data_IF_535809309361
#
_entry.id   IF_535809309361
#
_cell.length_a   1.000
_cell.length_b   1.000
_cell.length_c   1.000
_cell.angle_alpha   90.00
_cell.angle_beta   90.00
_cell.angle_gamma   90.00
#
_symmetry.space_group_name_H-M   'P 1'
#
loop_
_entity.id
_entity.type
_entity.pdbx_description
1 polymer ?
#
# COMPACT_ATOMS: atom_id res chain seq x y z
N UNK A 1 3.53 1.43 7.42
CA UNK A 1 2.58 1.50 7.39
C UNK A 1 2.53 3.11 6.70
N UNK A 2 1.91 3.92 6.38
CA UNK A 2 1.99 5.55 6.44
C UNK A 2 0.78 6.06 6.61
N UNK A 3 0.91 7.17 7.43
CA UNK A 3 -0.24 8.37 7.89
C UNK A 3 0.51 9.80 7.68
N UNK A 4 0.09 10.63 7.61
CA UNK A 4 0.45 12.02 7.78
C UNK A 4 -0.92 12.82 8.61
N UNK A 5 -0.25 13.07 9.55
CA UNK A 5 -1.30 14.04 10.47
C UNK A 5 -0.69 15.51 10.63
N UNK A 6 -1.17 16.86 10.97
CA UNK A 6 -0.82 18.17 11.45
C UNK A 6 0.00 18.31 12.32
N UNK A 7 1.39 18.99 11.97
CA UNK A 7 2.43 18.81 13.19
C UNK A 7 3.19 17.55 13.33
N UNK A 8 3.03 16.79 12.76
CA UNK A 8 3.84 15.58 12.46
C UNK A 8 4.46 15.04 11.13
N UNK A 9 5.37 15.84 10.61
CA UNK A 9 5.69 15.89 9.88
C UNK A 9 6.29 14.44 8.49
N UNK A 10 7.49 14.81 8.15
CA UNK A 10 7.90 13.16 7.46
C UNK A 10 9.79 13.96 7.47
N UNK A 11 10.19 13.05 7.65
CA UNK A 11 11.82 12.49 7.57
C UNK A 11 11.96 13.37 6.33
N UNK A 12 12.78 14.08 5.55
CA UNK A 12 12.74 14.92 4.04
C UNK A 12 13.12 13.52 3.18
N UNK A 13 12.09 13.30 2.43
CA UNK A 13 11.64 12.09 1.41
C UNK A 13 11.15 12.40 0.19
N UNK A 14 11.68 13.84 -0.43
CA UNK A 14 10.92 14.96 -1.50
C UNK A 14 9.62 14.96 -1.59
N UNK A 15 9.44 14.55 -2.98
CA UNK A 15 7.76 14.61 -3.28
C UNK A 15 7.08 13.10 -2.50
N UNK A 16 7.83 12.38 -1.87
CA UNK A 16 7.41 11.13 -1.61
C UNK A 16 5.90 10.97 -0.60
N UNK A 17 5.11 10.71 -0.61
CA UNK A 17 4.45 10.17 0.62
C UNK A 17 4.67 8.63 1.35
N UNK A 18 6.06 8.72 1.24
CA UNK A 18 6.29 7.14 2.43
C UNK A 18 7.25 7.84 3.53
N UNK A 19 7.74 6.92 4.32
CA UNK A 19 8.40 7.09 5.23
C UNK A 19 8.11 8.49 6.73
N UNK A 20 6.39 8.51 6.55
CA UNK A 20 6.02 9.16 7.39
C UNK A 20 6.14 9.20 9.13
N UNK A 21 6.55 10.10 9.79
CA UNK A 21 6.86 10.33 10.99
C UNK A 21 6.19 9.45 12.04
N UNK A 22 4.96 9.48 11.67
CA UNK A 22 4.09 8.51 12.35
C UNK A 22 4.64 7.50 11.84
N UNK A 23 4.67 7.12 10.44
CA UNK A 23 4.77 5.82 9.73
C UNK A 23 5.97 4.79 10.33
N UNK A 24 7.46 5.97 10.87
CA UNK A 24 8.41 5.35 11.25
C UNK A 24 7.83 4.73 12.44
N UNK A 25 7.09 5.44 13.57
CA UNK A 25 7.39 5.09 14.89
C UNK A 25 6.40 4.40 15.28
N UNK A 26 5.62 3.44 14.44
CA UNK A 26 4.37 2.76 14.43
C UNK A 26 5.10 0.96 14.77
N UNK A 27 4.90 1.31 16.12
CA UNK A 27 5.57 -0.01 16.51
C UNK A 27 4.61 -1.67 16.62
N UNK A 28 4.88 -2.74 15.99
CA UNK A 28 4.40 -4.14 16.31
C UNK A 28 4.05 -4.21 17.29
N UNK A 29 2.69 -4.33 17.96
CA UNK A 29 2.05 -5.06 19.11
C UNK A 29 1.92 -6.20 18.67
N UNK A 30 1.24 -6.52 18.08
CA UNK A 30 0.62 -8.38 17.60
C UNK A 30 -0.11 -8.25 16.36
N UNK A 31 -0.43 -9.77 16.04
CA UNK A 31 -0.92 -9.78 15.15
C UNK A 31 -2.09 -11.26 15.33
N UNK A 32 -3.36 -11.17 14.41
CA UNK A 32 -4.35 -12.54 14.37
C UNK A 32 -4.61 -12.57 13.33
N UNK A 33 -4.79 -14.19 12.94
CA UNK A 33 -4.98 -14.85 11.51
C UNK A 33 -6.41 -15.74 12.54
N UNK A 34 -7.34 -15.34 11.08
CA UNK A 34 -8.84 -16.01 11.20
C UNK A 34 -9.04 -16.56 10.28
N UNK A 35 -9.87 -17.75 9.94
CA UNK A 35 -10.05 -17.99 8.75
C UNK A 35 -11.60 -17.50 8.84
N UNK A 36 -12.55 -16.63 8.01
CA UNK A 36 -13.78 -16.16 7.56
C UNK A 36 -14.38 -16.56 6.44
N UNK A 37 -15.11 -17.90 6.68
CA UNK A 37 -15.48 -18.53 5.31
C UNK A 37 -14.65 -19.27 4.04
N UNK A 38 -14.76 -18.74 3.28
CA UNK A 38 -12.79 -18.82 2.06
C UNK A 38 -11.69 -17.46 2.49
N UNK A 39 -12.22 -16.64 3.49
CA UNK A 39 -11.19 -15.57 3.51
C UNK A 39 -10.06 -16.23 4.63
N UNK A 40 -9.32 -16.03 4.46
CA UNK A 40 -7.99 -15.91 5.44
C UNK A 40 -7.59 -14.46 5.67
N UNK A 41 -8.26 -13.89 7.09
CA UNK A 41 -8.35 -12.81 7.66
C UNK A 41 -7.59 -12.30 8.29
N UNK A 42 -6.15 -11.69 8.19
CA UNK A 42 -4.99 -11.41 9.13
C UNK A 42 -5.21 -10.02 9.71
N UNK A 43 -5.49 -9.29 10.80
CA UNK A 43 -5.12 -8.30 11.44
C UNK A 43 -4.04 -8.00 12.20
N UNK A 44 -3.04 -6.82 11.82
CA UNK A 44 -2.15 -5.97 12.10
C UNK A 44 -2.07 -4.80 12.99
N UNK A 45 -1.52 -5.20 14.49
CA UNK A 45 -1.63 -4.12 15.61
C UNK A 45 -0.68 -3.54 15.44
N UNK A 46 -0.54 -2.51 15.09
CA UNK A 46 0.25 -1.06 15.73
C UNK A 46 0.05 0.11 16.74
N UNK A 47 1.13 0.72 17.00
CA UNK A 47 1.03 1.81 17.91
C UNK A 47 1.90 3.00 17.83
N UNK A 48 1.82 3.99 17.79
CA UNK A 48 3.03 5.34 17.79
C UNK A 48 2.76 5.77 19.24
N UNK A 49 3.76 5.08 20.03
CA UNK A 49 3.97 5.42 21.34
C UNK A 49 4.10 6.78 21.46
N UNK A 50 4.53 8.20 20.51
CA UNK A 50 4.71 9.09 20.91
C UNK A 50 3.41 10.15 20.43
N UNK A 51 2.31 9.47 20.36
CA UNK A 51 1.06 10.22 19.79
C UNK A 51 -0.11 9.40 20.20
N UNK A 52 0.22 8.18 20.85
CA UNK A 52 -1.30 7.04 21.33
C UNK A 52 -1.72 6.94 19.71
N UNK A 53 -1.56 7.28 18.56
CA UNK A 53 -2.08 6.86 17.49
C UNK A 53 -1.98 5.10 17.44
N UNK A 54 -3.50 4.12 17.68
CA UNK A 54 -3.38 3.09 17.25
C UNK A 54 -3.51 2.68 16.07
N UNK A 55 -3.16 1.76 15.48
CA UNK A 55 -3.69 1.42 13.75
C UNK A 55 -3.89 -0.50 13.63
N UNK A 56 -4.85 -0.49 12.96
CA UNK A 56 -4.98 -1.74 12.94
C UNK A 56 -5.44 -2.38 11.22
N UNK A 57 -3.95 -2.79 10.62
CA UNK A 57 -4.28 -3.35 8.94
C UNK A 57 -4.77 -4.51 9.11
N UNK A 58 -6.02 -4.44 8.53
CA UNK A 58 -6.67 -5.86 7.92
C UNK A 58 -6.27 -6.26 6.82
N UNK A 59 -5.91 -7.45 6.77
CA UNK A 59 -5.54 -8.13 5.16
C UNK A 59 -6.69 -9.50 4.89
N UNK A 60 -7.06 -9.30 3.93
CA UNK A 60 -8.11 -10.32 3.73
C UNK A 60 -7.64 -11.05 1.79
N UNK A 61 -7.15 -12.47 1.84
CA UNK A 61 -6.83 -13.37 1.07
C UNK A 61 -7.53 -14.90 0.63
N UNK A 62 -8.23 -15.01 -0.42
CA UNK A 62 -8.59 -15.91 -0.31
C UNK A 62 -7.66 -17.06 -1.34
N UNK A 63 -7.18 -18.53 -0.62
CA UNK A 63 -6.63 -19.14 -1.51
C UNK A 63 -6.47 -19.44 -3.17
N UNK A 64 -5.35 -19.18 -3.81
CA UNK A 64 -5.56 -19.48 -5.37
C UNK A 64 -6.34 -18.32 -5.98
N UNK A 65 -7.08 -16.89 -5.12
CA UNK A 65 -7.55 -16.15 -5.86
C UNK A 65 -6.19 -15.09 -6.30
N UNK A 66 -5.12 -15.11 -6.40
CA UNK A 66 -4.54 -13.98 -7.01
C UNK A 66 -4.48 -12.61 -6.68
N UNK A 67 -5.37 -12.40 -5.55
CA UNK A 67 -5.06 -11.31 -5.22
C UNK A 67 -5.56 -10.36 -3.30
N UNK A 68 -5.29 -9.99 -2.93
CA UNK A 68 -5.69 -9.34 -2.01
C UNK A 68 -6.19 -7.56 -1.51
N UNK A 69 -6.98 -8.27 -0.25
CA UNK A 69 -7.93 -6.97 -0.15
C UNK A 69 -7.30 -6.22 1.15
N UNK A 70 -6.90 -5.21 1.23
CA UNK A 70 -6.62 -4.37 3.01
C UNK A 70 -7.40 -2.93 2.87
N UNK A 71 -7.23 -3.25 4.46
CA UNK A 71 -8.38 -2.01 5.11
C UNK A 71 -7.38 -1.38 6.42
N UNK A 72 -7.64 -0.28 6.62
CA UNK A 72 -6.47 0.21 7.70
C UNK A 72 -8.26 0.86 8.49
N UNK A 73 -7.59 0.45 10.06
CA UNK A 73 -8.65 0.77 10.93
C UNK A 73 -7.10 1.97 11.72
N UNK A 74 -8.11 3.28 11.99
CA UNK A 74 -6.86 4.00 13.14
C UNK A 74 -7.96 4.33 14.58
N UNK A 75 -7.24 4.59 15.47
CA UNK A 75 -7.72 4.71 16.92
C UNK A 75 -7.17 5.55 17.50
N UNK A 76 -7.45 7.14 17.82
CA UNK A 76 -6.75 7.97 18.64
C UNK A 76 -6.85 7.16 19.90
N UNK A 77 -5.70 6.79 20.96
CA UNK A 77 -5.70 6.26 22.61
C UNK A 77 -5.01 7.21 22.85
N UNK A 78 -4.61 8.40 22.29
CA UNK A 78 -3.93 9.62 23.19
C UNK A 78 -4.71 10.42 23.74
N UNK A 79 -4.30 11.69 24.39
CA UNK A 79 -5.22 12.41 25.00
C UNK A 79 -5.17 13.67 24.05
N UNK A 80 -4.31 13.89 22.52
CA UNK A 80 -4.52 14.91 22.43
C UNK A 80 -5.52 14.90 20.61
N UNK A 81 -5.99 15.62 20.63
CA UNK A 81 -6.60 15.56 18.79
C UNK A 81 -5.81 15.44 17.87
N UNK A 82 -5.73 14.38 16.72
CA UNK A 82 -4.93 14.60 15.81
C UNK A 82 -5.47 14.91 14.65
N UNK A 83 -5.66 15.55 13.99
CA UNK A 83 -5.69 16.17 12.52
C UNK A 83 -5.05 15.10 11.51
N UNK A 84 -5.50 14.23 10.97
CA UNK A 84 -4.92 13.29 9.73
C UNK A 84 -4.92 13.95 8.54
N UNK A 85 -4.12 13.94 8.00
CA UNK A 85 -3.89 14.26 6.49
C UNK A 85 -3.95 13.53 5.66
N UNK A 86 -3.50 12.21 5.70
CA UNK A 86 -3.75 11.73 4.59
C UNK A 86 -3.54 9.88 5.50
N UNK A 87 -4.10 8.94 4.79
CA UNK A 87 -4.42 7.40 5.10
C UNK A 87 -4.09 6.66 4.37
N UNK A 88 -2.74 5.56 3.96
CA UNK A 88 -2.40 4.90 2.89
C UNK A 88 -3.36 3.23 3.20
N UNK A 89 -4.13 2.56 2.59
CA UNK A 89 -5.10 1.47 3.02
C UNK A 89 -3.79 0.47 2.43
N UNK A 90 -2.92 0.89 1.70
CA UNK A 90 -1.78 -0.41 1.21
C UNK A 90 -0.42 0.23 1.06
N UNK A 91 0.93 0.22 0.98
CA UNK A 91 2.23 0.75 1.36
C UNK A 91 2.80 -0.97 1.23
N UNK A 92 3.21 -1.15 -0.24
CA UNK A 92 4.11 -2.49 -0.34
C UNK A 92 5.79 -2.01 -0.75
N UNK A 93 6.35 -2.52 -0.06
CA UNK A 93 7.90 -2.26 -0.52
C UNK A 93 8.40 -3.41 -0.79
N UNK A 94 10.05 -3.83 -1.18
CA UNK A 94 10.47 -5.13 -1.60
C UNK A 94 9.75 -5.67 -2.38
N UNK A 95 9.04 -5.31 -3.26
CA UNK A 95 8.59 -6.01 -4.65
C UNK A 95 9.91 -6.27 -5.64
N UNK A 96 10.01 -7.52 -6.28
CA UNK A 96 11.10 -7.87 -7.14
C UNK A 96 12.46 -7.77 -7.01
N UNK A 97 12.67 -7.88 -5.55
CA UNK A 97 14.00 -8.18 -5.47
C UNK A 97 14.92 -7.00 -5.67
N UNK A 98 14.48 -6.10 -6.07
CA UNK A 98 15.40 -4.77 -6.91
C UNK A 98 15.13 -4.91 -8.41
N UNK A 99 14.63 -5.81 -8.76
CA UNK A 99 14.72 -6.53 -10.31
C UNK A 99 13.06 -5.64 -10.44
N UNK A 100 13.13 -4.29 -10.33
CA UNK A 100 11.96 -3.52 -11.41
C UNK A 100 11.75 -3.90 -12.79
N UNK A 101 12.74 -4.39 -13.70
CA UNK A 101 12.99 -4.52 -14.77
C UNK A 101 12.06 -5.83 -15.46
N UNK A 102 11.51 -5.14 -16.27
CA UNK A 102 10.28 -6.91 -16.71
C UNK A 102 8.40 -6.09 -16.21
N UNK A 103 8.52 -5.23 -15.04
CA UNK A 103 7.27 -5.11 -14.49
C UNK A 103 6.83 -3.91 -15.30
N UNK A 104 5.71 -4.43 -15.34
CA UNK A 104 4.35 -3.69 -16.53
C UNK A 104 3.65 -3.16 -15.31
N UNK A 105 3.40 -2.04 -15.47
CA UNK A 105 2.49 -1.15 -14.67
C UNK A 105 1.03 -1.46 -15.82
N UNK A 106 -0.37 -1.92 -15.32
CA UNK A 106 -1.26 -1.15 -15.65
C UNK A 106 -2.61 -0.58 -14.85
N UNK A 107 -3.58 0.20 -15.36
CA UNK A 107 -4.07 1.23 -14.50
C UNK A 107 -5.44 1.68 -15.72
N UNK A 108 -6.36 2.57 -14.73
CA UNK A 108 -7.26 2.62 -15.82
C UNK A 108 -7.44 4.31 -15.53
N UNK A 109 -7.77 5.08 -16.18
CA UNK A 109 -7.51 6.35 -15.96
C UNK A 109 -9.73 6.38 -15.87
N UNK A 110 -10.48 7.11 -15.25
CA UNK A 110 -11.51 7.46 -14.96
C UNK A 110 -11.54 8.81 -15.04
N UNK A 111 -12.97 9.52 -15.97
CA UNK A 111 -13.17 10.47 -15.88
C UNK A 111 -14.75 10.82 -16.25
N UNK A 112 -15.55 11.63 -16.21
CA UNK A 112 -17.07 11.81 -17.11
C UNK A 112 -17.22 11.21 -17.71
N UNK A 113 -18.30 10.33 -17.86
CA UNK A 113 -18.44 9.60 -19.07
C UNK A 113 -17.60 9.17 -20.26
N UNK A 114 -16.02 8.81 -19.25
CA UNK A 114 -15.07 8.33 -19.67
C UNK A 114 -14.34 7.17 -18.45
N UNK A 115 -15.13 5.97 -18.27
CA UNK A 115 -14.58 4.96 -17.59
C UNK A 115 -13.64 4.29 -18.35
N UNK A 116 -12.69 3.22 -16.97
CA UNK A 116 -12.62 2.40 -17.90
C UNK A 116 -10.92 2.33 -18.87
N UNK A 117 -10.52 3.61 -18.97
CA UNK A 117 -9.77 3.49 -20.44
C UNK A 117 -8.43 3.46 -19.55
N UNK A 118 -8.23 2.02 -20.20
CA UNK A 118 -6.97 1.02 -19.70
C UNK A 118 -5.80 1.80 -20.35
N UNK A 119 -4.47 1.63 -19.37
CA UNK A 119 -3.14 1.83 -20.02
C UNK A 119 -2.57 0.99 -19.31
N UNK A 120 -1.09 0.79 -20.16
CA UNK A 120 -0.07 -0.02 -19.55
C UNK A 120 1.43 0.63 -19.87
N UNK A 121 2.47 0.57 -18.86
CA UNK A 121 3.74 1.35 -19.18
C UNK A 121 4.29 0.28 -18.81
N UNK A 122 5.60 0.00 -18.94
CA UNK A 122 6.92 -0.51 -18.22
C UNK A 122 6.95 0.21 -16.72
N UNK A 123 7.29 -0.41 -15.62
CA UNK A 123 7.00 0.20 -14.32
C UNK A 123 8.13 1.81 -14.11
N UNK A 124 9.33 1.33 -14.56
CA UNK A 124 10.15 2.72 -15.03
C UNK A 124 9.95 3.81 -15.18
N UNK A 125 9.02 3.34 -16.70
CA UNK A 125 8.43 4.96 -17.55
C UNK A 125 7.34 5.55 -16.48
N UNK A 126 6.44 4.37 -16.34
CA UNK A 126 5.04 5.32 -15.92
C UNK A 126 4.87 6.03 -14.42
N UNK A 127 6.46 5.22 -13.59
CA UNK A 127 6.18 5.00 -12.04
C UNK A 127 7.78 5.75 -11.51
N UNK A 128 9.14 6.28 -12.67
CA UNK A 128 10.45 6.53 -12.17
C UNK A 128 10.87 5.02 -10.93
N UNK A 129 10.33 4.67 -11.01
CA UNK A 129 10.78 3.29 -10.14
C UNK A 129 9.78 3.20 -8.79
N UNK A 130 8.55 3.79 -8.78
CA UNK A 130 7.85 3.53 -7.73
C UNK A 130 6.03 3.87 -8.30
N UNK A 131 5.28 3.31 -7.49
CA UNK A 131 3.70 3.56 -7.60
C UNK A 131 3.27 4.29 -6.76
N UNK A 132 2.34 5.65 -6.83
CA UNK A 132 1.61 6.29 -5.66
C UNK A 132 0.30 6.12 -6.44
N UNK A 133 -0.90 5.19 -5.95
CA UNK A 133 -1.82 5.46 -6.39
C UNK A 133 -2.76 5.93 -5.15
N UNK A 134 -3.98 7.14 -5.49
CA UNK A 134 -4.83 7.46 -4.67
C UNK A 134 -6.26 7.36 -5.54
N UNK A 135 -6.52 6.89 -4.82
CA UNK A 135 -8.38 6.56 -4.33
C UNK A 135 -9.46 7.78 -4.08
N UNK A 136 -9.76 8.40 -5.14
CA UNK A 136 -10.01 9.32 -4.49
C UNK A 136 -11.48 9.18 -3.97
N UNK A 137 -12.14 7.61 -3.89
CA UNK A 137 -13.34 7.34 -3.91
C UNK A 137 -13.55 6.24 -2.57
N UNK A 138 -13.92 6.00 -1.58
CA UNK A 138 -14.18 4.60 -0.26
C UNK A 138 -14.52 3.93 -1.38
N UNK A 139 -14.79 2.57 -1.34
CA UNK A 139 -14.99 1.62 -2.47
C UNK A 139 -14.55 1.14 -4.13
N UNK A 140 -13.58 1.72 -4.09
CA UNK A 140 -12.72 1.64 -5.11
C UNK A 140 -11.69 0.84 -4.66
N UNK A 141 -11.83 0.10 -6.19
CA UNK A 141 -10.86 -0.97 -6.30
C UNK A 141 -9.68 -0.64 -7.42
N UNK A 142 -8.40 -0.73 -7.15
CA UNK A 142 -7.35 -0.73 -8.12
C UNK A 142 -7.08 -2.43 -8.22
N UNK A 143 -6.79 -2.87 -9.76
CA UNK A 143 -6.05 -3.75 -10.09
C UNK A 143 -4.98 -3.48 -10.74
N UNK A 144 -4.03 -3.91 -9.82
CA UNK A 144 -2.33 -3.92 -9.98
C UNK A 144 -1.84 -4.89 -10.23
N UNK A 145 -1.69 -5.30 -11.69
CA UNK A 145 -1.26 -6.78 -12.56
C UNK A 145 0.61 -5.94 -12.00
N UNK A 146 0.96 -6.56 -11.96
CA UNK A 146 2.76 -7.08 -12.15
C UNK A 146 3.01 -8.01 -12.65
N UNK A 147 3.38 -8.18 -13.85
CA UNK A 147 4.04 -9.57 -14.79
C UNK A 147 5.69 -9.21 -14.81
N UNK A 148 5.77 -10.27 -14.31
CA UNK A 148 7.69 -10.47 -14.28
C UNK A 148 7.78 -11.43 -15.57
N UNK A 149 8.95 -10.94 -16.35
CA UNK A 149 9.31 -12.42 -17.01
C UNK A 149 10.71 -13.04 -16.97
N UNK A 150 10.30 -14.62 -16.22
CA UNK A 150 11.64 -14.50 -16.00
C UNK A 150 13.31 -14.45 -17.00
N UNK A 151 13.81 -14.48 -16.25
CA UNK A 151 14.93 -13.78 -17.35
C UNK A 151 15.44 -15.10 -17.93
N UNK A 152 15.22 -15.32 -19.44
CA UNK A 152 15.76 -16.18 -20.58
C UNK A 152 17.10 -16.94 -19.57
N UNK A 153 17.14 -17.98 -19.73
CA UNK A 153 18.60 -19.20 -19.41
C UNK A 153 19.54 -18.82 -20.04
N UNK A 154 20.35 -18.07 -19.84
CA UNK A 154 21.80 -17.67 -20.98
C UNK A 154 22.06 -18.65 -21.44
N UNK A 155 22.34 -18.72 -22.80
CA UNK A 155 23.06 -19.65 -23.39
C UNK A 155 24.14 -19.79 -23.08
N UNK A 156 24.80 -21.08 -22.40
CA UNK A 156 26.46 -21.25 -22.05
C UNK A 156 27.11 -21.40 -23.47
N UNK A 157 28.27 -20.23 -23.73
CA UNK A 157 28.92 -20.48 -25.09
C UNK A 157 30.36 -20.48 -24.42
#
# INVERSE_FOLDING_TARGET
MEVTATGHGRTWSGERFIDTAIGERLAYRGRETVQDGEWRCTAIALADPVTGLAAEVALRTCPGAGFLRSRVRLVNEGRVPLRLESVWSLALGGLADGALDGLTLHWADNDWLAECRWRRSPFRDAAHGRLTVFLARPGTAVLLRLDGRAPLPGRED
#
